data_IF_852011512848
#
_entry.id   IF_852011512848
#
_cell.length_a   1.000
_cell.length_b   1.000
_cell.length_c   1.000
_cell.angle_alpha   90.00
_cell.angle_beta   90.00
_cell.angle_gamma   90.00
#
_symmetry.space_group_name_H-M   'P 1'
#
loop_
_entity.id
_entity.type
_entity.pdbx_description
1 polymer ?
#
# COMPACT_ATOMS: atom_id res chain seq x y z
N UNK A 1 4.90 -7.69 20.84
CA UNK A 1 3.17 -7.65 19.81
C UNK A 1 3.14 -6.15 19.47
N UNK A 2 3.30 -5.04 20.46
CA UNK A 2 3.22 -3.83 20.16
C UNK A 2 3.95 -3.24 18.95
N UNK A 3 5.30 -3.20 19.06
CA UNK A 3 6.09 -2.96 18.06
C UNK A 3 5.70 -3.37 16.51
N UNK A 4 4.77 -4.42 16.85
CA UNK A 4 4.34 -5.43 15.35
C UNK A 4 3.33 -4.34 14.31
N UNK A 5 2.13 -4.11 15.91
CA UNK A 5 1.22 -3.52 15.52
C UNK A 5 1.68 -2.12 14.89
N UNK A 6 2.85 -1.25 15.76
CA UNK A 6 3.38 -0.05 15.37
C UNK A 6 4.13 -0.11 14.17
N UNK A 7 4.53 -0.85 13.81
CA UNK A 7 5.22 -0.87 12.53
C UNK A 7 4.46 -0.89 11.54
N UNK A 8 3.10 -2.44 11.62
CA UNK A 8 1.91 -2.97 10.69
C UNK A 8 1.22 -0.87 10.57
N UNK A 9 1.14 -0.22 11.12
CA UNK A 9 0.36 1.01 11.83
C UNK A 9 0.77 2.01 10.19
N UNK A 10 2.20 1.93 10.57
CA UNK A 10 3.37 2.74 9.89
C UNK A 10 2.93 2.41 8.83
N UNK A 11 3.60 1.09 8.49
CA UNK A 11 3.19 0.46 6.62
C UNK A 11 1.95 0.97 6.06
N UNK A 12 0.90 0.89 6.89
CA UNK A 12 -0.27 1.53 6.29
C UNK A 12 -0.54 2.33 5.94
N UNK A 13 0.23 3.50 6.67
CA UNK A 13 0.28 5.04 6.80
C UNK A 13 1.31 5.44 5.53
N UNK A 14 1.96 4.86 5.42
CA UNK A 14 2.90 5.50 4.35
C UNK A 14 3.13 4.79 3.42
N UNK A 15 2.09 3.66 3.09
CA UNK A 15 1.38 2.89 1.77
C UNK A 15 0.92 3.58 1.42
N UNK A 16 -0.75 3.65 1.88
CA UNK A 16 -1.75 5.01 1.52
C UNK A 16 -1.24 5.80 1.46
N UNK A 17 -0.38 6.63 2.27
CA UNK A 17 0.09 7.74 1.57
C UNK A 17 1.08 8.18 0.10
N UNK A 18 1.46 7.27 -0.05
CA UNK A 18 2.41 7.04 -1.04
C UNK A 18 1.38 6.64 -2.47
N UNK A 19 0.23 5.69 -1.88
CA UNK A 19 -0.85 5.35 -3.31
C UNK A 19 -1.23 6.84 -3.18
N UNK A 20 -2.16 7.29 -2.56
CA UNK A 20 -3.28 8.50 -2.68
C UNK A 20 -2.58 9.78 -3.08
N UNK A 21 -1.33 9.72 -2.94
CA UNK A 21 -0.72 11.24 -2.63
C UNK A 21 0.16 11.65 -3.93
N UNK A 22 0.73 10.21 -4.38
CA UNK A 22 1.64 10.27 -5.76
C UNK A 22 1.02 11.22 -6.95
N UNK A 23 1.94 12.16 -7.64
CA UNK A 23 1.22 12.88 -8.27
C UNK A 23 0.91 12.09 -9.74
N UNK A 24 -0.08 12.19 -10.15
CA UNK A 24 -0.32 12.04 -11.67
C UNK A 24 -0.08 13.04 -12.57
N UNK A 25 0.40 12.67 -13.97
CA UNK A 25 0.88 13.56 -14.41
C UNK A 25 0.11 13.20 -15.71
N UNK A 26 -1.03 13.98 -15.79
CA UNK A 26 -2.04 13.65 -17.38
C UNK A 26 -1.42 14.97 -18.08
N UNK A 27 -0.70 14.54 -19.22
CA UNK A 27 -0.11 14.86 -20.52
C UNK A 27 -1.11 15.33 -21.22
N UNK A 28 -2.11 16.57 -20.91
CA UNK A 28 -3.10 16.78 -21.82
C UNK A 28 -2.66 18.11 -22.79
N UNK A 29 -1.38 18.83 -22.44
CA UNK A 29 -0.94 19.91 -23.01
C UNK A 29 0.45 19.58 -23.61
N UNK A 30 0.86 18.43 -24.16
CA UNK A 30 2.07 18.11 -24.88
C UNK A 30 1.76 18.77 -26.21
N UNK A 31 2.45 19.98 -26.40
CA UNK A 31 2.53 20.26 -27.67
C UNK A 31 3.50 19.37 -28.21
N UNK A 32 3.00 18.47 -29.13
CA UNK A 32 4.58 17.37 -29.70
C UNK A 32 5.47 17.89 -30.56
N UNK A 33 4.91 18.96 -31.09
CA UNK A 33 6.10 19.42 -32.49
C UNK A 33 7.22 19.76 -31.55
N UNK A 34 6.99 21.06 -30.70
CA UNK A 34 7.79 21.81 -30.31
C UNK A 34 8.60 21.49 -28.75
N UNK A 35 8.45 20.28 -28.15
CA UNK A 35 9.27 19.69 -26.96
C UNK A 35 9.95 19.04 -27.51
N UNK A 36 9.90 18.17 -28.43
CA UNK A 36 11.15 16.96 -28.44
C UNK A 36 10.72 15.71 -27.44
N UNK A 37 9.64 16.29 -26.75
CA UNK A 37 9.35 14.85 -26.10
C UNK A 37 8.28 14.12 -26.23
N UNK A 38 8.68 13.07 -26.78
CA UNK A 38 7.38 11.88 -27.31
C UNK A 38 6.61 11.53 -26.19
N UNK A 39 5.06 11.31 -26.07
CA UNK A 39 4.27 10.92 -25.30
C UNK A 39 4.42 9.53 -24.68
N UNK A 40 4.71 9.75 -23.63
CA UNK A 40 5.16 7.90 -23.01
C UNK A 40 4.21 7.69 -22.17
N UNK A 41 3.35 6.71 -22.51
CA UNK A 41 2.39 6.44 -21.14
C UNK A 41 3.02 5.25 -20.67
N UNK A 42 3.41 5.82 -19.62
CA UNK A 42 4.33 4.69 -18.68
C UNK A 42 3.13 4.21 -17.59
N UNK A 43 2.61 3.22 -18.02
CA UNK A 43 2.06 2.37 -17.33
C UNK A 43 0.35 2.35 -17.43
N UNK A 44 -0.64 1.62 -17.16
CA UNK A 44 -2.20 1.37 -17.20
C UNK A 44 -2.91 2.33 -15.95
N UNK A 45 -3.28 3.55 -16.39
CA UNK A 45 -4.09 3.77 -15.63
C UNK A 45 -4.76 3.68 -15.18
N UNK A 46 -5.26 3.68 -13.78
CA UNK A 46 -4.61 4.43 -12.51
C UNK A 46 -3.93 3.73 -12.00
N UNK A 47 -2.79 2.66 -12.15
CA UNK A 47 -1.78 1.99 -11.32
C UNK A 47 -0.52 2.48 -12.19
N UNK A 48 -0.55 3.41 -11.64
CA UNK A 48 0.72 3.93 -11.61
C UNK A 48 2.21 3.13 -11.07
N UNK A 49 3.58 3.18 -11.10
CA UNK A 49 4.33 1.86 -10.41
C UNK A 49 4.18 2.34 -9.02
N UNK A 50 4.68 3.59 -8.92
CA UNK A 50 4.33 4.76 -7.25
C UNK A 50 3.09 3.77 -6.72
N UNK A 51 2.09 3.84 -7.48
CA UNK A 51 0.80 3.85 -6.83
C UNK A 51 0.86 2.10 -6.47
N UNK A 52 1.10 1.37 -6.98
CA UNK A 52 0.78 -0.09 -7.32
C UNK A 52 2.33 -0.86 -5.64
N UNK A 53 3.34 0.10 -5.90
CA UNK A 53 4.04 -0.03 -4.64
C UNK A 53 3.41 0.43 -2.82
N UNK A 54 2.98 1.62 -3.12
CA UNK A 54 2.12 2.16 -1.67
C UNK A 54 1.17 1.13 -1.52
N UNK A 55 0.44 0.71 -2.31
CA UNK A 55 -0.72 -0.41 -2.47
C UNK A 55 -0.43 -1.85 -1.49
N UNK A 56 0.67 -2.08 -2.35
CA UNK A 56 1.40 -3.31 -1.83
C UNK A 56 1.87 -3.31 -0.37
N UNK A 57 2.56 -1.78 -0.30
CA UNK A 57 2.99 -1.67 1.07
C UNK A 57 1.69 -1.96 1.66
N UNK A 58 0.81 -1.11 1.79
CA UNK A 58 -0.14 -0.94 2.84
C UNK A 58 -1.06 -2.50 3.23
N UNK A 59 -1.11 -3.18 1.94
CA UNK A 59 -1.46 -4.37 2.01
C UNK A 59 -0.43 -5.26 2.98
N UNK A 60 0.62 -4.94 2.68
CA UNK A 60 1.70 -5.91 3.84
C UNK A 60 1.44 -5.40 5.25
N UNK A 61 1.34 -4.32 5.73
CA UNK A 61 0.85 -4.02 6.94
C UNK A 61 -0.58 -4.12 7.34
N UNK A 62 -1.60 -4.82 6.96
CA UNK A 62 -2.90 -5.13 7.11
C UNK A 62 -2.20 -6.60 7.17
N UNK A 63 -1.72 -7.42 6.50
CA UNK A 63 -1.04 -8.96 6.87
C UNK A 63 -0.93 -8.96 8.00
N UNK A 64 0.25 -8.33 8.70
CA UNK A 64 0.75 -8.41 9.79
C UNK A 64 -0.47 -7.66 11.06
N UNK A 65 -1.25 -7.49 10.98
CA UNK A 65 -2.52 -6.97 11.55
C UNK A 65 -3.29 -7.93 11.90
N UNK A 66 -3.52 -8.80 10.72
CA UNK A 66 -4.23 -9.86 10.77
C UNK A 66 -3.40 -11.37 10.95
N UNK A 67 -2.55 -11.42 11.44
CA UNK A 67 -1.79 -12.27 11.79
C UNK A 67 -1.36 -12.45 13.13
N UNK A 68 -1.50 -11.34 14.06
CA UNK A 68 -1.20 -10.89 15.48
C UNK A 68 -2.63 -10.95 15.81
N UNK A 69 -4.13 -10.63 15.09
CA UNK A 69 -5.28 -10.83 15.57
C UNK A 69 -5.41 -12.25 15.53
N UNK A 70 -4.94 -12.95 14.26
CA UNK A 70 -5.23 -14.61 14.32
C UNK A 70 -4.41 -15.00 15.38
N UNK A 71 -3.30 -14.65 15.44
CA UNK A 71 -2.77 -15.26 16.83
C UNK A 71 -3.41 -15.14 18.11
N UNK A 72 -3.99 -13.94 18.37
CA UNK A 72 -4.23 -13.63 20.16
C UNK A 72 -5.44 -14.26 20.00
N UNK A 73 -6.17 -14.40 19.10
CA UNK A 73 -7.55 -14.85 19.22
C UNK A 73 -7.36 -16.23 19.43
N UNK A 74 -6.30 -17.04 18.51
CA UNK A 74 -6.08 -18.97 18.45
C UNK A 74 -6.05 -18.98 20.19
N UNK A 75 -4.66 -18.36 21.27
CA UNK A 75 -4.08 -18.15 22.25
C UNK A 75 -5.33 -18.25 23.77
N UNK A 76 -6.41 -17.48 23.07
CA UNK A 76 -7.53 -17.46 23.93
C UNK A 76 -8.81 -18.41 23.54
N UNK A 77 -8.64 -18.66 22.35
CA UNK A 77 -9.31 -19.66 22.32
C UNK A 77 -9.10 -21.55 23.10
N UNK A 78 -7.64 -21.68 23.06
CA UNK A 78 -6.73 -22.91 23.65
C UNK A 78 -7.12 -22.69 25.22
N UNK A 79 -7.24 -21.70 25.57
CA UNK A 79 -7.48 -21.45 27.15
C UNK A 79 -8.77 -21.83 27.88
N UNK A 80 -9.82 -21.38 26.72
CA UNK A 80 -11.33 -21.91 27.11
C UNK A 80 -11.62 -23.31 27.08
N UNK A 81 -10.83 -24.12 25.98
CA UNK A 81 -11.03 -25.81 25.64
C UNK A 81 -10.23 -26.55 26.78
N UNK A 82 -9.52 -25.89 27.83
CA UNK A 82 -8.67 -26.41 28.58
C UNK A 82 -9.74 -26.33 30.06
N UNK A 83 -10.63 -26.07 30.34
CA UNK A 83 -11.63 -26.03 31.58
C UNK A 83 -12.55 -26.79 31.45
#
# INVERSE_FOLDING_TARGET
>A
MLALLVAAVVLILMGAATALLSPVEFGWTAYAPLSGESFSFSGMYPLTAARAAGMGTAVAGLLVIAGVAGWTLGRRSTRRGAR
#
